data_IF_679716066081
#
_entry.id   IF_679716066081
#
_cell.length_a   1.000
_cell.length_b   1.000
_cell.length_c   1.000
_cell.angle_alpha   90.00
_cell.angle_beta   90.00
_cell.angle_gamma   90.00
#
_symmetry.space_group_name_H-M   'P 1'
#
loop_
_entity.id
_entity.type
_entity.pdbx_description
1 polymer ?
#
# COMPACT_ATOMS: atom_id res chain seq x y z
N UNK A 1 -49.58 -26.16 -4.59
CA UNK A 1 -48.64 -26.36 -5.65
C UNK A 1 -47.74 -25.10 -5.42
N UNK A 2 -48.55 -23.70 -5.52
CA UNK A 2 -47.79 -22.29 -5.49
C UNK A 2 -47.27 -21.59 -4.57
N UNK A 3 -46.85 -22.44 -3.33
CA UNK A 3 -46.16 -21.88 -2.06
C UNK A 3 -44.71 -22.52 -2.41
N UNK A 4 -44.68 -23.75 -3.00
CA UNK A 4 -42.99 -24.59 -3.47
C UNK A 4 -42.14 -23.70 -4.80
N UNK A 5 -43.01 -22.99 -5.91
CA UNK A 5 -42.11 -22.10 -7.12
C UNK A 5 -42.26 -21.10 -6.43
N UNK A 6 -42.66 -19.99 -5.03
CA UNK A 6 -42.31 -19.15 -4.34
C UNK A 6 -41.30 -19.04 -3.80
N UNK A 7 -41.13 -20.38 -3.19
CA UNK A 7 -39.99 -21.02 -2.30
C UNK A 7 -38.47 -20.80 -2.59
N UNK A 8 -39.27 -21.38 -4.34
CA UNK A 8 -37.95 -21.64 -5.41
C UNK A 8 -37.33 -20.67 -5.59
N UNK A 9 -38.29 -19.54 -5.94
CA UNK A 9 -37.93 -17.86 -6.72
C UNK A 9 -37.31 -17.09 -5.32
N UNK A 10 -37.80 -17.25 -4.21
CA UNK A 10 -36.78 -16.37 -2.70
C UNK A 10 -35.52 -17.08 -3.18
N UNK A 11 -35.59 -18.37 -3.11
CA UNK A 11 -34.00 -18.64 -2.63
C UNK A 11 -33.26 -17.97 -3.08
N UNK A 12 -33.23 -17.93 -5.25
CA UNK A 12 -32.59 -18.17 -6.51
C UNK A 12 -32.33 -16.31 -5.99
N UNK A 13 -33.33 -15.81 -5.57
CA UNK A 13 -33.33 -13.74 -5.47
C UNK A 13 -32.60 -13.62 -4.11
N UNK A 14 -32.50 -14.54 -3.26
CA UNK A 14 -32.04 -14.17 -1.94
C UNK A 14 -30.53 -14.32 -2.42
N UNK A 15 -29.98 -15.71 -2.90
CA UNK A 15 -28.81 -15.85 -3.51
C UNK A 15 -27.93 -14.88 -4.64
N UNK A 16 -29.01 -14.43 -5.40
CA UNK A 16 -28.44 -13.11 -6.48
C UNK A 16 -28.20 -12.35 -6.02
N UNK A 17 -29.14 -11.65 -4.92
CA UNK A 17 -28.92 -10.50 -3.84
C UNK A 17 -27.53 -10.09 -2.72
N UNK A 18 -27.53 -11.99 -2.52
CA UNK A 18 -26.33 -11.66 -1.85
C UNK A 18 -24.91 -11.69 -2.75
N UNK A 19 -25.05 -12.55 -3.45
CA UNK A 19 -23.90 -12.39 -4.54
C UNK A 19 -23.49 -10.93 -5.03
N UNK A 20 -24.81 -10.05 -5.53
CA UNK A 20 -24.20 -8.30 -5.81
C UNK A 20 -23.86 -7.94 -4.89
N UNK A 21 -24.43 -7.87 -4.04
CA UNK A 21 -24.03 -6.96 -2.59
C UNK A 21 -22.58 -7.00 -2.34
N UNK A 22 -22.13 -8.31 -2.19
CA UNK A 22 -20.43 -9.04 -2.23
C UNK A 22 -19.80 -8.60 -3.12
N UNK A 23 -20.18 -8.72 -4.41
CA UNK A 23 -19.29 -8.24 -5.50
C UNK A 23 -19.64 -6.66 -5.34
N UNK A 24 -20.48 -5.57 -5.26
CA UNK A 24 -20.02 -4.08 -4.65
C UNK A 24 -19.59 -3.85 -3.61
N UNK A 25 -19.56 -4.21 -2.38
CA UNK A 25 -18.84 -4.17 -1.29
C UNK A 25 -17.48 -4.70 -1.56
N UNK A 26 -16.90 -5.56 -2.22
CA UNK A 26 -15.34 -5.90 -2.73
C UNK A 26 -15.01 -4.38 -3.79
N UNK A 27 -15.52 -4.13 -4.92
CA UNK A 27 -15.02 -3.33 -6.04
C UNK A 27 -15.15 -1.77 -5.29
N UNK A 28 -16.39 -1.42 -3.91
CA UNK A 28 -16.49 -0.17 -3.27
C UNK A 28 -15.33 -0.11 -2.58
N UNK A 29 -14.97 -1.36 -1.74
CA UNK A 29 -13.37 -1.88 -0.86
C UNK A 29 -11.87 -1.22 -1.55
N UNK A 30 -12.16 -2.03 -2.69
CA UNK A 30 -10.95 -2.09 -3.50
C UNK A 30 -10.74 -0.26 -4.01
N UNK A 31 -11.79 0.65 -4.36
CA UNK A 31 -11.86 1.77 -4.46
C UNK A 31 -11.57 2.96 -3.58
N UNK A 32 -11.97 2.57 -3.02
CA UNK A 32 -12.08 3.77 -1.16
C UNK A 32 -10.24 3.19 -1.06
N UNK A 33 -9.54 1.86 -0.99
CA UNK A 33 -8.55 1.57 -0.54
C UNK A 33 -7.63 2.52 -1.73
N UNK A 34 -7.91 2.42 -2.81
CA UNK A 34 -7.23 3.26 -3.97
C UNK A 34 -6.92 5.30 -3.84
N UNK A 35 -8.32 5.41 -3.66
CA UNK A 35 -8.43 6.51 -3.24
C UNK A 35 -7.72 6.91 -2.14
N UNK A 36 -7.76 6.61 -1.06
CA UNK A 36 -6.35 6.76 0.22
C UNK A 36 -5.13 6.66 -0.11
N UNK A 37 -4.80 5.54 -0.84
CA UNK A 37 -3.41 5.47 -0.89
C UNK A 37 -3.23 6.16 -1.92
N UNK A 38 -3.79 6.88 -2.67
CA UNK A 38 -3.78 8.25 -3.50
C UNK A 38 -3.35 9.40 -3.07
N UNK A 39 -4.03 9.43 -1.90
CA UNK A 39 -4.68 10.98 -1.29
C UNK A 39 -3.25 11.03 0.01
N UNK A 40 -3.24 9.74 0.24
CA UNK A 40 -2.29 9.39 1.13
C UNK A 40 -1.37 8.16 0.74
N UNK A 41 -0.62 8.54 -0.16
CA UNK A 41 0.65 7.65 -0.43
C UNK A 41 1.15 6.90 1.01
N UNK A 42 0.67 5.70 1.13
CA UNK A 42 1.12 4.36 2.07
C UNK A 42 2.78 4.87 1.41
N UNK A 43 3.91 5.41 2.00
CA UNK A 43 5.23 5.53 1.92
C UNK A 43 5.29 3.90 2.42
N UNK A 44 5.44 3.48 0.49
CA UNK A 44 6.00 1.52 0.76
C UNK A 44 6.46 1.68 1.65
N UNK A 45 5.81 0.47 2.56
CA UNK A 45 6.84 0.23 3.98
C UNK A 45 7.96 0.13 3.72
N UNK A 46 8.72 0.84 4.13
CA UNK A 46 10.78 1.08 4.19
C UNK A 46 10.43 -0.07 5.03
N UNK A 47 10.93 -1.19 5.04
CA UNK A 47 11.45 -2.23 5.43
C UNK A 47 12.16 -1.76 6.54
N UNK A 48 11.68 -1.67 7.50
CA UNK A 48 12.01 -0.77 8.81
C UNK A 48 13.65 -1.31 8.93
N UNK A 49 14.37 -0.29 8.24
CA UNK A 49 15.61 -0.45 8.30
C UNK A 49 16.04 -0.53 9.98
N UNK A 50 15.98 -1.95 10.37
CA UNK A 50 16.46 -2.79 11.70
C UNK A 50 17.13 -1.62 12.14
N UNK A 51 16.55 -0.98 13.44
CA UNK A 51 17.97 -0.12 13.87
C UNK A 51 19.09 -0.71 14.03
N UNK A 52 20.57 -0.67 13.57
CA UNK A 52 21.33 -1.00 14.01
C UNK A 52 22.37 0.48 13.78
N UNK A 53 22.33 0.61 15.38
CA UNK A 53 23.48 1.20 16.05
C UNK A 53 24.27 2.28 15.42
N UNK A 54 24.94 3.28 16.68
CA UNK A 54 25.92 3.88 16.66
C UNK A 54 25.86 4.93 16.17
N UNK A 55 25.26 6.34 16.37
CA UNK A 55 25.66 7.76 16.78
C UNK A 55 27.89 7.77 16.34
N UNK A 56 27.57 8.70 15.23
CA UNK A 56 29.02 9.30 15.26
C UNK A 56 28.93 10.28 14.07
N UNK A 57 28.10 9.76 13.03
CA UNK A 57 28.51 10.30 11.56
C UNK A 57 27.57 11.26 10.80
N UNK A 58 26.67 12.14 11.68
CA UNK A 58 25.77 13.02 11.00
C UNK A 58 26.50 13.57 9.97
N UNK A 59 27.85 14.16 10.07
CA UNK A 59 28.22 15.05 9.46
C UNK A 59 29.03 14.59 8.08
N UNK A 60 29.41 13.67 8.00
CA UNK A 60 29.43 12.35 6.77
C UNK A 60 28.55 12.12 5.93
N UNK A 61 27.37 11.44 7.03
CA UNK A 61 26.01 11.30 6.14
C UNK A 61 25.64 12.52 5.02
N UNK A 62 25.48 13.80 5.41
CA UNK A 62 25.27 15.34 4.71
C UNK A 62 26.30 15.42 3.76
N UNK A 63 27.28 15.48 4.22
CA UNK A 63 28.62 15.54 2.83
C UNK A 63 28.42 14.32 1.51
N UNK A 64 27.70 13.01 2.16
CA UNK A 64 27.43 12.10 0.98
C UNK A 64 25.97 12.45 0.18
N UNK A 65 25.01 12.79 1.20
CA UNK A 65 23.86 13.20 0.34
C UNK A 65 24.02 14.46 -0.50
N UNK A 66 24.68 15.58 0.17
CA UNK A 66 25.14 16.67 -0.97
C UNK A 66 25.97 16.25 -2.42
N UNK A 67 26.98 15.24 -2.21
CA UNK A 67 27.69 14.90 -2.82
C UNK A 67 26.53 14.35 -4.16
N UNK A 68 26.02 13.19 -3.74
CA UNK A 68 25.49 12.51 -4.54
C UNK A 68 24.32 13.20 -5.26
N UNK A 69 23.58 14.55 -4.54
CA UNK A 69 22.60 15.26 -5.04
C UNK A 69 23.12 15.86 -6.40
N UNK A 70 24.41 16.74 -6.23
CA UNK A 70 25.46 16.91 -7.43
C UNK A 70 25.54 16.10 -8.34
N UNK A 71 26.04 14.96 -8.04
CA UNK A 71 26.49 13.96 -9.31
C UNK A 71 25.20 13.55 -10.05
N UNK A 72 24.26 13.40 -9.58
CA UNK A 72 22.92 13.12 -9.65
C UNK A 72 21.73 13.93 -10.26
N UNK A 73 22.29 15.14 -10.74
CA UNK A 73 21.41 16.35 -10.64
C UNK A 73 19.82 16.28 -10.09
N UNK A 74 20.21 16.07 -9.25
CA UNK A 74 18.85 16.17 -7.79
C UNK A 74 18.12 14.64 -7.88
N UNK A 75 18.34 13.97 -8.56
CA UNK A 75 17.31 12.85 -8.89
C UNK A 75 18.18 11.14 -8.18
N UNK A 76 19.23 11.46 -7.47
CA UNK A 76 19.54 10.19 -6.35
C UNK A 76 19.55 10.26 -4.88
N UNK A 77 18.97 9.28 -4.54
CA UNK A 77 18.86 9.75 -2.69
C UNK A 77 19.25 8.06 -2.09
N UNK A 78 20.32 8.96 -1.24
CA UNK A 78 20.80 7.59 -0.46
C UNK A 78 20.00 6.92 0.82
N UNK A 79 19.83 5.54 0.00
CA UNK A 79 19.27 5.09 0.85
C UNK A 79 19.93 4.05 2.15
N UNK A 80 21.23 3.46 2.33
CA UNK A 80 21.94 3.28 2.63
C UNK A 80 23.52 3.28 2.37
N UNK A 81 24.16 3.21 3.89
CA UNK A 81 25.64 3.03 4.06
C UNK A 81 26.40 2.18 4.58
N UNK A 82 26.69 1.68 3.82
CA UNK A 82 27.92 0.56 4.09
C UNK A 82 29.29 0.73 4.41
N UNK A 83 29.89 1.10 5.47
CA UNK A 83 31.52 0.87 5.38
C UNK A 83 32.13 -0.58 4.71
N UNK A 84 32.49 -0.50 3.56
CA UNK A 84 33.43 -1.31 2.89
C UNK A 84 34.58 -1.57 3.62
N UNK A 85 34.80 -2.93 3.89
CA UNK A 85 35.70 -3.14 4.76
C UNK A 85 37.11 -3.46 3.83
#
# INVERSE_FOLDING_TARGET
>A
MENLETGLLLMVVGMATVFVILLIVIYLSQLLIKLVNKVAPEEEPKKKPVATATSSDTGAMDAIKAAVDILTAGKGQVIKIEKLR
#
